data_IF_696481919372
#
_entry.id   IF_696481919372
#
_cell.length_a   1.000
_cell.length_b   1.000
_cell.length_c   1.000
_cell.angle_alpha   90.00
_cell.angle_beta   90.00
_cell.angle_gamma   90.00
#
_symmetry.space_group_name_H-M   'P 1'
#
loop_
_entity.id
_entity.type
_entity.pdbx_description
1 polymer ?
2 non-polymer ?
3 non-polymer ?
4 non-polymer ?
5 water ?
#
# COMPACT_ATOMS: atom_id res chain seq x y z
N UNK A 23 11.92 -10.42 -14.30
CA UNK A 23 12.40 -10.76 -12.94
C UNK A 23 11.37 -10.30 -11.90
N UNK A 24 10.66 -9.21 -12.18
CA UNK A 24 9.70 -8.64 -11.19
C UNK A 24 8.34 -9.35 -11.29
N UNK A 25 7.94 -10.09 -10.24
CA UNK A 25 6.66 -10.76 -10.22
C UNK A 25 5.49 -9.78 -10.40
N UNK A 26 5.70 -8.54 -9.96
CA UNK A 26 4.61 -7.52 -9.98
C UNK A 26 4.39 -6.98 -11.41
N UNK A 27 5.20 -7.43 -12.37
CA UNK A 27 4.99 -7.05 -13.80
C UNK A 27 4.33 -8.20 -14.58
N UNK A 28 3.91 -9.26 -13.90
CA UNK A 28 3.32 -10.45 -14.56
C UNK A 28 1.78 -10.38 -14.65
N UNK A 29 1.20 -11.13 -15.60
CA UNK A 29 -0.28 -11.20 -15.73
C UNK A 29 -0.86 -11.91 -14.52
N UNK A 30 -0.11 -12.87 -14.01
CA UNK A 30 -0.56 -13.63 -12.81
C UNK A 30 -0.82 -12.60 -11.71
N UNK A 31 0.18 -11.74 -11.44
CA UNK A 31 -0.02 -10.78 -10.36
C UNK A 31 -1.05 -9.72 -10.72
N UNK A 32 -1.15 -9.33 -11.99
CA UNK A 32 -2.14 -8.33 -12.37
C UNK A 32 -3.54 -8.79 -12.07
N UNK A 33 -3.85 -10.05 -12.39
CA UNK A 33 -5.19 -10.56 -12.15
C UNK A 33 -5.48 -10.74 -10.67
N UNK A 34 -4.49 -11.22 -9.90
CA UNK A 34 -4.65 -11.23 -8.45
C UNK A 34 -4.97 -9.83 -7.93
N UNK A 35 -4.19 -8.83 -8.36
CA UNK A 35 -4.28 -7.52 -7.70
C UNK A 35 -5.46 -6.68 -8.19
N UNK A 36 -5.86 -6.85 -9.45
CA UNK A 36 -7.08 -6.15 -9.87
C UNK A 36 -8.29 -6.74 -9.16
N UNK A 37 -8.34 -8.07 -8.97
CA UNK A 37 -9.43 -8.62 -8.16
C UNK A 37 -9.34 -8.19 -6.71
N UNK A 38 -8.12 -8.16 -6.15
CA UNK A 38 -7.92 -7.78 -4.76
C UNK A 38 -8.36 -6.34 -4.53
N UNK A 39 -7.99 -5.45 -5.45
CA UNK A 39 -8.27 -4.03 -5.25
C UNK A 39 -9.68 -3.62 -5.67
N UNK A 40 -10.27 -4.28 -6.69
CA UNK A 40 -11.55 -3.85 -7.28
C UNK A 40 -12.60 -4.95 -7.39
N UNK A 41 -12.28 -6.18 -7.00
CA UNK A 41 -13.23 -7.27 -7.15
C UNK A 41 -14.14 -7.43 -5.95
N UNK A 42 -15.01 -8.43 -6.03
CA UNK A 42 -15.87 -8.75 -4.89
C UNK A 42 -15.04 -9.36 -3.76
N UNK A 43 -15.59 -9.29 -2.56
CA UNK A 43 -14.91 -9.78 -1.39
C UNK A 43 -14.98 -11.29 -1.29
N UNK A 44 -14.15 -11.83 -0.40
CA UNK A 44 -14.07 -13.26 -0.14
C UNK A 44 -14.12 -13.49 1.35
N UNK A 45 -14.77 -14.61 1.75
CA UNK A 45 -14.86 -15.02 3.16
C UNK A 45 -15.40 -13.90 4.06
N UNK A 46 -16.23 -13.02 3.49
CA UNK A 46 -16.77 -11.86 4.21
C UNK A 46 -15.69 -10.93 4.78
N UNK A 47 -14.48 -10.95 4.23
CA UNK A 47 -13.45 -10.00 4.64
C UNK A 47 -13.60 -8.70 3.85
N UNK A 48 -13.64 -7.53 4.50
CA UNK A 48 -13.79 -6.26 3.75
C UNK A 48 -12.61 -6.01 2.82
N UNK A 49 -12.88 -5.24 1.76
CA UNK A 49 -11.82 -4.81 0.85
C UNK A 49 -10.67 -4.16 1.62
N UNK A 50 -9.45 -4.62 1.37
CA UNK A 50 -8.32 -4.25 2.24
C UNK A 50 -7.81 -2.83 1.99
N UNK A 51 -7.55 -2.41 0.75
CA UNK A 51 -7.12 -1.02 0.55
C UNK A 51 -8.13 -0.03 1.13
N UNK A 52 -9.43 -0.28 0.93
CA UNK A 52 -10.44 0.60 1.50
C UNK A 52 -10.41 0.57 3.03
N UNK A 53 -10.31 -0.61 3.64
CA UNK A 53 -10.23 -0.71 5.09
C UNK A 53 -9.03 0.04 5.64
N UNK A 54 -7.89 -0.04 4.95
CA UNK A 54 -6.71 0.68 5.42
C UNK A 54 -6.95 2.18 5.42
N UNK A 55 -7.48 2.71 4.32
CA UNK A 55 -7.67 4.15 4.22
C UNK A 55 -8.77 4.62 5.18
N UNK A 56 -9.80 3.80 5.42
CA UNK A 56 -10.75 4.17 6.45
C UNK A 56 -10.05 4.44 7.78
N UNK A 57 -9.07 3.59 8.14
CA UNK A 57 -8.36 3.82 9.40
C UNK A 57 -7.50 5.07 9.37
N UNK A 58 -6.81 5.32 8.26
CA UNK A 58 -6.02 6.53 8.15
C UNK A 58 -6.89 7.78 8.29
N UNK A 59 -8.04 7.79 7.61
CA UNK A 59 -8.91 8.97 7.67
C UNK A 59 -9.51 9.16 9.05
N UNK A 60 -9.68 8.08 9.82
CA UNK A 60 -10.23 8.19 11.16
C UNK A 60 -9.24 8.83 12.14
N UNK A 61 -7.97 8.92 11.79
CA UNK A 61 -6.93 9.39 12.70
C UNK A 61 -6.20 10.64 12.22
N UNK A 62 -6.40 11.06 10.98
CA UNK A 62 -5.71 12.23 10.46
C UNK A 62 -6.36 13.50 10.99
N UNK A 63 -5.61 14.29 11.75
CA UNK A 63 -6.12 15.53 12.32
C UNK A 63 -5.53 16.76 11.65
N UNK A 64 -4.74 16.57 10.59
CA UNK A 64 -4.15 17.66 9.85
C UNK A 64 -5.01 18.14 8.70
N UNK A 65 -4.39 18.93 7.84
CA UNK A 65 -5.07 19.44 6.66
C UNK A 65 -5.09 18.38 5.57
N UNK A 66 -5.91 18.60 4.54
CA UNK A 66 -6.20 17.57 3.56
C UNK A 66 -5.83 18.01 2.15
N UNK A 67 -4.69 18.69 2.01
CA UNK A 67 -4.21 19.13 0.71
C UNK A 67 -3.52 18.06 -0.12
N UNK A 68 -2.70 17.22 0.51
CA UNK A 68 -1.86 16.32 -0.28
C UNK A 68 -1.57 15.01 0.44
N UNK A 69 -1.77 13.88 -0.25
CA UNK A 69 -1.39 12.57 0.28
C UNK A 69 -0.56 11.81 -0.74
N UNK A 70 0.25 10.89 -0.22
CA UNK A 70 1.19 10.07 -0.99
C UNK A 70 0.90 8.61 -0.66
N UNK A 71 0.74 7.78 -1.71
CA UNK A 71 0.42 6.35 -1.60
C UNK A 71 1.59 5.59 -2.19
N UNK A 72 2.46 5.04 -1.33
CA UNK A 72 3.70 4.40 -1.76
C UNK A 72 3.48 2.89 -1.91
N UNK A 73 3.95 2.33 -3.01
CA UNK A 73 3.62 0.92 -3.32
C UNK A 73 2.13 0.75 -3.60
N UNK A 74 1.54 1.70 -4.34
CA UNK A 74 0.09 1.76 -4.50
C UNK A 74 -0.48 0.64 -5.34
N UNK A 75 0.34 -0.16 -6.03
CA UNK A 75 -0.16 -1.25 -6.95
C UNK A 75 -1.17 -0.66 -7.94
N UNK A 76 -2.37 -1.24 -8.08
CA UNK A 76 -3.31 -0.82 -9.12
C UNK A 76 -4.29 0.23 -8.59
N UNK A 77 -4.04 0.74 -7.38
CA UNK A 77 -4.51 2.07 -7.03
C UNK A 77 -5.75 2.23 -6.16
N UNK A 78 -6.33 1.15 -5.60
CA UNK A 78 -7.57 1.34 -4.83
C UNK A 78 -7.39 2.30 -3.64
N UNK A 79 -6.27 2.18 -2.90
CA UNK A 79 -6.10 3.08 -1.76
C UNK A 79 -5.92 4.53 -2.22
N UNK A 80 -5.35 4.72 -3.42
CA UNK A 80 -5.16 6.08 -3.90
C UNK A 80 -6.52 6.72 -4.25
N UNK A 81 -7.39 5.96 -4.92
CA UNK A 81 -8.72 6.47 -5.21
C UNK A 81 -9.53 6.68 -3.94
N UNK A 82 -9.34 5.85 -2.92
CA UNK A 82 -10.05 6.08 -1.66
C UNK A 82 -9.55 7.34 -0.98
N UNK A 83 -8.24 7.58 -1.00
CA UNK A 83 -7.69 8.79 -0.40
C UNK A 83 -8.19 10.03 -1.12
N UNK A 84 -8.42 9.91 -2.43
CA UNK A 84 -8.85 11.04 -3.23
C UNK A 84 -10.28 11.47 -2.91
N UNK A 85 -11.05 10.64 -2.20
CA UNK A 85 -12.35 11.14 -1.74
C UNK A 85 -12.20 12.27 -0.75
N UNK A 86 -11.03 12.42 -0.10
CA UNK A 86 -10.86 13.44 0.93
C UNK A 86 -9.71 14.41 0.69
N UNK A 87 -8.64 14.00 -0.01
CA UNK A 87 -7.47 14.85 -0.23
C UNK A 87 -7.57 15.56 -1.59
N UNK A 88 -7.06 16.80 -1.67
CA UNK A 88 -7.17 17.55 -2.91
C UNK A 88 -6.31 16.95 -4.01
N UNK A 89 -5.19 16.33 -3.64
CA UNK A 89 -4.23 15.74 -4.56
C UNK A 89 -3.68 14.46 -3.93
N UNK A 90 -3.66 13.38 -4.70
CA UNK A 90 -3.13 12.10 -4.25
C UNK A 90 -2.14 11.63 -5.29
N UNK A 91 -0.90 11.35 -4.86
CA UNK A 91 0.15 10.81 -5.72
C UNK A 91 0.33 9.35 -5.35
N UNK A 92 0.20 8.45 -6.32
CA UNK A 92 0.46 7.03 -6.11
C UNK A 92 1.69 6.60 -6.89
N UNK A 93 2.64 5.97 -6.19
CA UNK A 93 3.92 5.56 -6.76
C UNK A 93 4.07 4.06 -6.58
N UNK A 94 4.43 3.36 -7.67
CA UNK A 94 4.72 1.95 -7.62
C UNK A 94 5.82 1.68 -8.61
N UNK A 95 6.63 0.67 -8.33
CA UNK A 95 7.70 0.26 -9.22
C UNK A 95 7.20 -0.55 -10.42
N UNK A 96 6.00 -1.12 -10.36
CA UNK A 96 5.48 -1.94 -11.46
C UNK A 96 4.81 -1.08 -12.51
N UNK A 97 5.36 -1.07 -13.72
CA UNK A 97 4.75 -0.30 -14.81
C UNK A 97 3.41 -0.91 -15.22
N UNK A 98 3.33 -2.24 -15.23
CA UNK A 98 2.03 -2.88 -15.57
C UNK A 98 0.97 -2.45 -14.57
N UNK A 99 1.31 -2.43 -13.28
CA UNK A 99 0.36 -1.96 -12.27
C UNK A 99 -0.03 -0.51 -12.53
N UNK A 100 0.97 0.36 -12.74
CA UNK A 100 0.66 1.77 -12.87
C UNK A 100 -0.12 2.03 -14.15
N UNK A 101 0.09 1.23 -15.21
CA UNK A 101 -0.71 1.46 -16.41
C UNK A 101 -2.17 1.10 -16.16
N UNK A 102 -2.44 0.10 -15.33
CA UNK A 102 -3.81 -0.22 -14.96
C UNK A 102 -4.44 0.91 -14.14
N UNK A 103 -3.72 1.39 -13.11
CA UNK A 103 -4.24 2.47 -12.28
C UNK A 103 -4.57 3.71 -13.11
N UNK A 104 -3.65 4.12 -13.99
CA UNK A 104 -3.92 5.27 -14.86
C UNK A 104 -5.12 5.04 -15.79
N UNK A 105 -5.27 3.84 -16.36
CA UNK A 105 -6.44 3.59 -17.22
C UNK A 105 -7.73 3.72 -16.43
N UNK A 106 -7.73 3.24 -15.19
CA UNK A 106 -8.90 3.43 -14.34
C UNK A 106 -9.15 4.91 -14.09
N UNK A 107 -8.09 5.67 -13.81
CA UNK A 107 -8.24 7.10 -13.54
C UNK A 107 -8.82 7.82 -14.75
N UNK A 108 -8.36 7.47 -15.95
CA UNK A 108 -8.76 8.20 -17.15
C UNK A 108 -10.03 7.66 -17.81
N UNK A 109 -10.27 6.34 -17.82
CA UNK A 109 -11.46 5.79 -18.46
C UNK A 109 -12.53 5.36 -17.48
N UNK A 110 -12.21 5.22 -16.19
CA UNK A 110 -13.17 4.84 -15.18
C UNK A 110 -13.44 3.34 -15.08
N UNK A 111 -12.89 2.54 -15.97
CA UNK A 111 -13.11 1.10 -15.96
C UNK A 111 -11.99 0.41 -16.73
N UNK A 112 -11.81 -0.89 -16.47
CA UNK A 112 -10.96 -1.71 -17.30
C UNK A 112 -11.46 -3.14 -17.18
N UNK A 113 -10.96 -4.01 -18.04
CA UNK A 113 -11.30 -5.43 -17.93
C UNK A 113 -10.01 -6.22 -17.77
N UNK A 114 -10.15 -7.40 -17.19
CA UNK A 114 -8.99 -8.24 -16.89
C UNK A 114 -9.45 -9.69 -16.80
N UNK A 115 -8.48 -10.60 -16.81
CA UNK A 115 -8.74 -12.03 -16.65
C UNK A 115 -8.32 -12.51 -15.27
N UNK A 116 -9.07 -13.47 -14.73
CA UNK A 116 -8.68 -14.20 -13.53
C UNK A 116 -8.65 -15.68 -13.85
N UNK A 117 -7.85 -16.41 -13.10
CA UNK A 117 -7.76 -17.85 -13.32
C UNK A 117 -8.93 -18.54 -12.63
N UNK A 118 -9.62 -19.44 -13.36
CA UNK A 118 -10.57 -20.34 -12.72
C UNK A 118 -9.86 -21.61 -12.25
N UNK A 119 -9.29 -22.35 -13.19
CA UNK A 119 -8.68 -23.64 -12.93
C UNK A 119 -7.73 -23.93 -14.08
N UNK A 120 -6.43 -24.06 -13.78
CA UNK A 120 -5.47 -24.34 -14.83
C UNK A 120 -5.44 -23.21 -15.86
N UNK A 121 -5.72 -23.55 -17.14
CA UNK A 121 -5.79 -22.58 -18.24
C UNK A 121 -7.19 -22.01 -18.42
N UNK A 122 -8.17 -22.45 -17.64
CA UNK A 122 -9.51 -21.91 -17.79
C UNK A 122 -9.58 -20.58 -17.07
N UNK A 123 -9.98 -19.54 -17.78
CA UNK A 123 -9.95 -18.18 -17.24
C UNK A 123 -11.30 -17.53 -17.45
N UNK A 124 -11.50 -16.41 -16.76
CA UNK A 124 -12.77 -15.68 -16.83
C UNK A 124 -12.51 -14.18 -16.84
N UNK A 125 -13.22 -13.47 -17.72
CA UNK A 125 -12.98 -12.02 -17.86
C UNK A 125 -13.87 -11.25 -16.90
N UNK A 126 -13.33 -10.17 -16.34
CA UNK A 126 -13.99 -9.40 -15.29
C UNK A 126 -13.77 -7.92 -15.53
N UNK A 127 -14.56 -7.08 -14.84
CA UNK A 127 -14.49 -5.63 -15.01
C UNK A 127 -14.18 -4.94 -13.68
N UNK A 128 -13.27 -3.97 -13.69
CA UNK A 128 -13.10 -3.03 -12.58
C UNK A 128 -13.78 -1.72 -12.99
N UNK A 129 -14.56 -1.13 -12.09
CA UNK A 129 -15.41 0.01 -12.43
C UNK A 129 -15.44 0.99 -11.26
N UNK A 130 -14.84 2.18 -11.43
CA UNK A 130 -14.77 3.15 -10.34
C UNK A 130 -16.16 3.67 -9.99
N UNK A 131 -17.02 3.86 -11.00
CA UNK A 131 -18.37 4.35 -10.76
C UNK A 131 -19.12 3.44 -9.78
N UNK A 132 -19.07 2.13 -10.01
CA UNK A 132 -19.73 1.20 -9.12
C UNK A 132 -19.23 1.30 -7.69
N UNK A 133 -17.99 1.76 -7.48
CA UNK A 133 -17.41 1.84 -6.14
C UNK A 133 -17.55 3.24 -5.55
N UNK A 134 -18.25 4.14 -6.27
CA UNK A 134 -18.40 5.53 -5.87
C UNK A 134 -17.06 6.26 -5.83
N UNK A 135 -16.15 5.92 -6.75
CA UNK A 135 -14.80 6.52 -6.80
C UNK A 135 -14.55 7.35 -8.05
N UNK A 136 -15.52 7.46 -8.95
CA UNK A 136 -15.19 8.09 -10.23
C UNK A 136 -15.12 9.60 -10.12
N UNK A 137 -15.90 10.19 -9.22
CA UNK A 137 -16.01 11.65 -9.16
C UNK A 137 -14.71 12.31 -8.75
N UNK A 138 -13.87 11.61 -7.99
CA UNK A 138 -12.61 12.18 -7.52
C UNK A 138 -11.38 11.57 -8.18
N UNK A 139 -11.56 10.68 -9.18
CA UNK A 139 -10.43 10.09 -9.89
C UNK A 139 -9.52 11.15 -10.49
N UNK A 140 -10.06 12.31 -10.85
CA UNK A 140 -9.22 13.38 -11.37
C UNK A 140 -8.22 13.93 -10.38
N UNK A 141 -8.38 13.63 -9.10
CA UNK A 141 -7.44 14.16 -8.07
C UNK A 141 -6.22 13.23 -7.91
N UNK A 142 -6.18 12.12 -8.65
CA UNK A 142 -5.05 11.20 -8.56
C UNK A 142 -4.06 11.40 -9.69
N UNK A 143 -2.79 11.14 -9.41
CA UNK A 143 -1.77 10.99 -10.43
C UNK A 143 -0.91 9.80 -10.03
N UNK A 144 -0.64 8.92 -10.98
CA UNK A 144 0.10 7.68 -10.74
C UNK A 144 1.41 7.75 -11.50
N UNK A 145 2.51 7.33 -10.87
CA UNK A 145 3.79 7.32 -11.56
C UNK A 145 4.59 6.10 -11.14
N UNK A 146 5.44 5.64 -12.05
CA UNK A 146 6.43 4.61 -11.74
C UNK A 146 7.56 5.23 -10.93
N UNK A 147 7.99 4.56 -9.86
CA UNK A 147 9.08 5.07 -9.06
C UNK A 147 9.47 4.07 -8.00
N UNK A 148 10.62 4.37 -7.37
CA UNK A 148 11.28 3.50 -6.40
C UNK A 148 11.16 4.12 -5.02
N UNK A 149 10.41 3.47 -4.15
CA UNK A 149 10.16 4.02 -2.82
C UNK A 149 11.41 4.07 -1.96
N UNK A 150 12.46 3.37 -2.33
CA UNK A 150 13.70 3.49 -1.56
C UNK A 150 14.56 4.64 -2.07
N UNK A 151 14.20 5.27 -3.18
CA UNK A 151 14.96 6.40 -3.73
C UNK A 151 13.99 7.32 -4.47
N UNK A 152 13.17 8.04 -3.70
CA UNK A 152 12.13 8.91 -4.28
C UNK A 152 12.73 10.19 -4.84
N UNK A 153 12.11 10.72 -5.91
CA UNK A 153 12.62 11.96 -6.52
C UNK A 153 12.73 13.08 -5.48
N UNK A 154 13.76 13.91 -5.59
CA UNK A 154 13.88 15.02 -4.63
C UNK A 154 12.96 16.19 -4.93
N UNK A 155 12.15 16.11 -5.99
CA UNK A 155 11.15 17.11 -6.37
C UNK A 155 9.77 16.80 -5.81
N UNK A 156 9.62 15.76 -5.00
CA UNK A 156 8.30 15.27 -4.64
C UNK A 156 7.57 16.16 -3.64
N UNK A 157 8.27 17.06 -2.94
CA UNK A 157 7.58 17.88 -1.97
C UNK A 157 7.30 17.13 -0.68
N UNK A 158 6.39 17.68 0.12
CA UNK A 158 5.98 16.99 1.34
C UNK A 158 4.45 16.91 1.41
N UNK A 159 3.97 16.16 2.39
CA UNK A 159 2.62 15.65 2.37
C UNK A 159 1.97 15.77 3.73
N UNK A 160 0.65 15.89 3.73
CA UNK A 160 -0.13 15.85 4.96
C UNK A 160 -0.28 14.42 5.45
N UNK A 161 -0.29 13.45 4.53
CA UNK A 161 -0.53 12.05 4.88
C UNK A 161 0.25 11.17 3.93
N UNK A 162 0.89 10.13 4.46
CA UNK A 162 1.56 9.13 3.64
C UNK A 162 1.06 7.76 4.04
N UNK A 163 0.67 6.97 3.04
CA UNK A 163 0.21 5.61 3.23
C UNK A 163 1.19 4.67 2.54
N UNK A 164 1.61 3.61 3.24
CA UNK A 164 2.43 2.56 2.63
C UNK A 164 1.83 1.22 3.01
N UNK A 165 0.98 0.68 2.12
CA UNK A 165 0.29 -0.56 2.41
C UNK A 165 1.02 -1.80 1.94
N UNK A 166 1.29 -2.72 2.87
CA UNK A 166 1.90 -4.00 2.53
C UNK A 166 3.17 -3.84 1.72
N UNK A 167 3.99 -2.84 2.08
CA UNK A 167 5.16 -2.45 1.30
C UNK A 167 6.49 -2.81 1.96
N UNK A 168 6.62 -2.61 3.27
CA UNK A 168 7.93 -2.63 3.90
C UNK A 168 8.58 -4.02 3.79
N UNK A 169 7.77 -5.09 3.75
CA UNK A 169 8.31 -6.43 3.61
C UNK A 169 8.53 -6.83 2.16
N UNK A 170 8.43 -5.86 1.25
CA UNK A 170 8.73 -6.11 -0.16
C UNK A 170 9.83 -5.19 -0.68
N UNK A 171 10.57 -4.48 0.22
CA UNK A 171 11.59 -3.49 -0.16
C UNK A 171 12.98 -4.02 0.11
N UNK A 172 13.94 -3.76 -0.77
CA UNK A 172 15.29 -4.28 -0.52
C UNK A 172 16.07 -3.49 0.52
N UNK A 173 15.68 -2.25 0.81
CA UNK A 173 16.40 -1.41 1.77
C UNK A 173 15.37 -0.68 2.63
N UNK A 174 14.77 -1.37 3.59
CA UNK A 174 13.75 -0.72 4.45
C UNK A 174 14.28 0.51 5.17
N UNK A 175 15.51 0.47 5.66
CA UNK A 175 16.02 1.64 6.39
C UNK A 175 16.13 2.84 5.46
N UNK A 176 16.51 2.62 4.20
CA UNK A 176 16.64 3.74 3.28
C UNK A 176 15.26 4.32 2.95
N UNK A 177 14.25 3.47 2.83
CA UNK A 177 12.88 3.93 2.68
C UNK A 177 12.47 4.80 3.89
N UNK A 178 12.67 4.29 5.11
CA UNK A 178 12.21 4.99 6.30
C UNK A 178 12.94 6.32 6.48
N UNK A 179 14.20 6.40 6.04
CA UNK A 179 15.00 7.59 6.31
C UNK A 179 14.45 8.82 5.58
N UNK A 180 13.58 8.62 4.60
CA UNK A 180 13.01 9.71 3.82
C UNK A 180 11.79 10.31 4.50
N UNK A 181 11.17 9.55 5.41
CA UNK A 181 9.81 9.87 5.78
C UNK A 181 9.73 11.10 6.68
N UNK A 182 10.65 11.34 7.64
CA UNK A 182 10.52 12.60 8.42
C UNK A 182 10.48 13.83 7.53
N UNK A 183 11.29 13.83 6.48
CA UNK A 183 11.32 14.98 5.59
C UNK A 183 10.10 15.05 4.67
N UNK A 184 9.41 13.93 4.48
CA UNK A 184 8.27 13.89 3.57
C UNK A 184 6.94 14.23 4.23
N UNK A 185 6.85 14.23 5.57
CA UNK A 185 5.58 14.48 6.24
C UNK A 185 5.67 15.81 6.97
N UNK A 186 4.68 16.69 6.74
CA UNK A 186 4.62 17.96 7.45
C UNK A 186 4.36 17.69 8.93
N UNK A 187 4.88 18.55 9.82
CA UNK A 187 4.56 18.38 11.24
C UNK A 187 3.05 18.42 11.46
N UNK A 188 2.56 17.50 12.29
CA UNK A 188 1.13 17.34 12.47
C UNK A 188 0.48 16.37 11.50
N UNK A 189 1.19 15.93 10.47
CA UNK A 189 0.64 14.99 9.51
C UNK A 189 0.72 13.58 10.02
N UNK A 190 0.24 12.65 9.19
CA UNK A 190 0.06 11.25 9.58
C UNK A 190 0.79 10.33 8.60
N UNK A 191 1.52 9.35 9.14
CA UNK A 191 2.12 8.28 8.37
C UNK A 191 1.43 6.97 8.79
N UNK A 192 0.98 6.18 7.81
CA UNK A 192 0.39 4.88 8.11
C UNK A 192 1.12 3.80 7.32
N UNK A 193 1.65 2.83 8.05
CA UNK A 193 2.37 1.69 7.49
C UNK A 193 1.57 0.44 7.86
N UNK A 194 1.32 -0.42 6.88
CA UNK A 194 0.75 -1.73 7.20
C UNK A 194 1.64 -2.81 6.62
N UNK A 195 1.71 -3.93 7.30
CA UNK A 195 2.48 -5.06 6.77
C UNK A 195 2.18 -6.32 7.56
N UNK A 196 2.19 -7.49 6.89
CA UNK A 196 2.13 -8.77 7.60
C UNK A 196 3.54 -9.26 7.95
N UNK A 197 4.57 -8.49 7.58
CA UNK A 197 5.97 -8.82 7.96
C UNK A 197 6.39 -10.16 7.35
N UNK A 198 6.02 -10.36 6.08
CA UNK A 198 6.43 -11.60 5.36
C UNK A 198 7.85 -11.39 4.86
N UNK A 199 8.80 -11.49 5.78
CA UNK A 199 10.23 -11.25 5.44
C UNK A 199 10.79 -12.41 4.62
N UNK A 200 11.35 -12.07 3.49
CA UNK A 200 11.86 -13.09 2.52
C UNK A 200 13.15 -12.61 1.86
N UNK A 201 14.21 -13.42 1.79
CA UNK A 201 15.43 -12.95 1.12
C UNK A 201 15.21 -12.57 -0.33
N UNK A 202 14.19 -13.13 -1.00
CA UNK A 202 13.86 -12.76 -2.38
C UNK A 202 13.63 -11.26 -2.47
N UNK A 203 13.11 -10.65 -1.40
CA UNK A 203 12.73 -9.24 -1.43
C UNK A 203 13.60 -8.35 -0.57
N UNK A 204 14.11 -8.84 0.56
CA UNK A 204 14.99 -8.06 1.43
C UNK A 204 16.19 -8.92 1.81
N UNK A 205 17.43 -8.52 1.43
CA UNK A 205 18.60 -9.23 1.93
C UNK A 205 18.60 -9.25 3.47
N UNK A 206 18.99 -10.38 4.07
CA UNK A 206 18.91 -10.55 5.54
C UNK A 206 19.65 -9.42 6.29
N UNK A 207 20.80 -8.97 5.76
CA UNK A 207 21.61 -7.94 6.48
C UNK A 207 20.85 -6.61 6.53
N UNK A 208 19.78 -6.48 5.75
CA UNK A 208 19.02 -5.20 5.68
C UNK A 208 17.69 -5.32 6.44
N UNK A 209 17.42 -6.47 7.06
CA UNK A 209 16.20 -6.57 7.85
C UNK A 209 16.26 -5.60 9.02
N UNK A 210 15.14 -4.94 9.32
CA UNK A 210 15.10 -4.05 10.48
C UNK A 210 14.45 -4.71 11.68
N UNK A 211 14.00 -5.96 11.54
CA UNK A 211 13.34 -6.69 12.60
C UNK A 211 13.17 -8.13 12.15
N UNK A 212 12.52 -8.92 13.01
CA UNK A 212 12.38 -10.34 12.73
C UNK A 212 13.60 -11.17 13.06
N UNK A 213 14.34 -10.81 14.10
CA UNK A 213 15.53 -11.56 14.48
C UNK A 213 15.86 -11.25 15.94
N UNK A 214 16.84 -11.99 16.46
CA UNK A 214 17.37 -11.79 17.79
C UNK A 214 18.67 -11.01 17.70
N UNK A 215 18.85 -10.07 18.62
CA UNK A 215 20.07 -9.28 18.70
C UNK A 215 20.51 -9.26 20.16
N UNK A 216 21.80 -9.54 20.40
CA UNK A 216 22.32 -9.75 21.75
C UNK A 216 21.37 -10.66 22.53
N UNK A 217 20.81 -11.67 21.89
CA UNK A 217 19.97 -12.64 22.58
C UNK A 217 18.58 -12.17 22.95
N UNK A 218 18.12 -11.02 22.46
CA UNK A 218 16.75 -10.60 22.70
C UNK A 218 16.03 -10.40 21.36
N UNK A 219 14.70 -10.58 21.32
CA UNK A 219 13.98 -10.43 20.05
C UNK A 219 13.88 -8.97 19.64
N UNK A 220 14.03 -8.72 18.36
CA UNK A 220 13.79 -7.42 17.77
C UNK A 220 12.67 -7.63 16.76
N UNK A 221 11.47 -7.18 17.09
CA UNK A 221 10.34 -7.29 16.18
C UNK A 221 10.42 -6.24 15.08
N UNK A 222 9.74 -6.50 13.95
CA UNK A 222 9.68 -5.48 12.92
C UNK A 222 9.17 -4.16 13.48
N UNK A 223 8.18 -4.22 14.38
CA UNK A 223 7.66 -2.98 14.95
C UNK A 223 8.72 -2.26 15.77
N UNK A 224 9.57 -3.01 16.49
CA UNK A 224 10.71 -2.38 17.17
C UNK A 224 11.64 -1.68 16.18
N UNK A 225 11.86 -2.30 15.02
CA UNK A 225 12.69 -1.66 14.02
C UNK A 225 12.05 -0.40 13.49
N UNK A 226 10.74 -0.42 13.24
CA UNK A 226 10.03 0.80 12.84
C UNK A 226 10.22 1.92 13.86
N UNK A 227 10.06 1.60 15.15
CA UNK A 227 10.19 2.63 16.20
C UNK A 227 11.61 3.18 16.25
N UNK A 228 12.59 2.29 16.17
CA UNK A 228 13.98 2.73 16.22
C UNK A 228 14.27 3.75 15.12
N UNK A 229 13.73 3.52 13.92
CA UNK A 229 14.03 4.38 12.78
C UNK A 229 13.13 5.62 12.74
N UNK A 230 11.93 5.57 13.29
CA UNK A 230 10.99 6.68 13.10
C UNK A 230 10.92 7.64 14.30
N UNK A 231 11.17 7.15 15.52
CA UNK A 231 11.08 7.98 16.72
C UNK A 231 12.36 8.77 16.93
N UNK A 232 12.28 9.98 17.53
CA UNK A 232 11.08 10.69 18.00
C UNK A 232 10.50 11.62 16.96
N UNK A 233 11.03 11.65 15.74
CA UNK A 233 10.47 12.49 14.68
C UNK A 233 9.00 12.21 14.48
N UNK A 234 8.61 10.93 14.55
CA UNK A 234 7.22 10.49 14.56
C UNK A 234 6.91 9.96 15.95
N UNK A 235 5.64 10.07 16.36
CA UNK A 235 5.16 9.50 17.62
C UNK A 235 4.12 8.44 17.27
N UNK A 236 4.36 7.22 17.74
CA UNK A 236 3.43 6.12 17.44
C UNK A 236 2.10 6.32 18.17
N UNK A 237 1.00 6.28 17.43
CA UNK A 237 -0.34 6.33 18.05
C UNK A 237 -0.64 4.92 18.53
N UNK A 238 -0.74 4.73 19.84
CA UNK A 238 -0.90 3.37 20.40
C UNK A 238 -2.38 3.09 20.67
N UNK A 239 -2.85 1.83 20.47
CA UNK A 239 -1.99 0.75 20.02
C UNK A 239 -2.02 0.48 18.50
N UNK A 240 -1.13 -0.40 18.06
CA UNK A 240 -1.20 -0.86 16.66
C UNK A 240 -2.49 -1.67 16.48
N UNK A 241 -2.90 -1.89 15.23
CA UNK A 241 -4.16 -2.56 14.92
C UNK A 241 -3.96 -3.64 13.85
N UNK A 242 -4.64 -4.78 13.99
CA UNK A 242 -4.65 -5.81 12.95
C UNK A 242 -5.73 -5.53 11.92
N UNK A 243 -5.37 -5.65 10.63
CA UNK A 243 -6.32 -5.50 9.52
C UNK A 243 -6.14 -6.72 8.61
N UNK A 244 -7.15 -7.57 8.48
CA UNK A 244 -7.01 -8.79 7.65
C UNK A 244 -7.29 -8.51 6.17
N UNK A 245 -6.85 -9.45 5.31
CA UNK A 245 -7.10 -9.31 3.87
C UNK A 245 -7.08 -10.70 3.20
N UNK A 246 -7.78 -10.80 2.06
CA UNK A 246 -7.87 -12.05 1.29
C UNK A 246 -7.49 -11.77 -0.16
N UNK A 247 -6.49 -12.50 -0.68
CA UNK A 247 -6.12 -12.42 -2.10
C UNK A 247 -6.55 -13.70 -2.81
N UNK A 248 -7.36 -13.55 -3.87
CA UNK A 248 -7.83 -14.67 -4.68
C UNK A 248 -6.76 -15.07 -5.70
N UNK A 249 -6.40 -16.35 -5.73
CA UNK A 249 -5.49 -16.84 -6.77
C UNK A 249 -6.19 -17.68 -7.86
N UNK A 250 -7.12 -18.53 -7.46
CA UNK A 250 -7.93 -19.32 -8.40
C UNK A 250 -9.34 -19.33 -7.85
N UNK A 251 -10.26 -20.03 -8.54
CA UNK A 251 -11.58 -20.18 -7.95
C UNK A 251 -11.51 -20.73 -6.52
N UNK A 252 -10.55 -21.62 -6.26
CA UNK A 252 -10.49 -22.33 -4.99
C UNK A 252 -9.37 -21.88 -4.02
N UNK A 253 -8.29 -21.29 -4.51
CA UNK A 253 -7.11 -20.99 -3.67
C UNK A 253 -7.00 -19.49 -3.37
N UNK A 254 -6.82 -19.15 -2.08
CA UNK A 254 -6.73 -17.77 -1.59
C UNK A 254 -5.60 -17.62 -0.56
N UNK A 255 -5.09 -16.39 -0.44
CA UNK A 255 -4.28 -15.98 0.69
C UNK A 255 -5.22 -15.31 1.69
N UNK A 256 -5.02 -15.58 2.98
CA UNK A 256 -5.83 -14.96 4.03
C UNK A 256 -4.89 -14.58 5.17
N UNK A 257 -4.62 -13.29 5.34
CA UNK A 257 -3.46 -12.81 6.09
C UNK A 257 -3.84 -11.61 6.95
N UNK A 258 -3.12 -11.42 8.05
CA UNK A 258 -3.44 -10.38 9.02
C UNK A 258 -2.29 -9.39 9.09
N UNK A 259 -2.50 -8.20 8.53
CA UNK A 259 -1.46 -7.18 8.56
C UNK A 259 -1.48 -6.41 9.88
N UNK A 260 -0.33 -5.88 10.28
CA UNK A 260 -0.29 -4.95 11.41
C UNK A 260 -0.24 -3.52 10.85
N UNK A 261 -1.18 -2.69 11.29
CA UNK A 261 -1.23 -1.28 10.92
C UNK A 261 -0.66 -0.41 12.04
N UNK A 262 0.29 0.46 11.71
CA UNK A 262 0.87 1.36 12.69
C UNK A 262 0.71 2.79 12.18
N UNK A 263 0.22 3.65 13.05
CA UNK A 263 -0.10 5.03 12.72
C UNK A 263 0.84 5.94 13.50
N UNK A 264 1.42 6.93 12.80
CA UNK A 264 2.55 7.70 13.33
C UNK A 264 2.30 9.17 13.08
N UNK A 265 2.29 9.99 14.13
CA UNK A 265 2.11 11.44 13.97
C UNK A 265 3.46 12.12 13.84
N UNK A 266 3.60 13.01 12.85
CA UNK A 266 4.84 13.77 12.70
C UNK A 266 4.94 14.86 13.77
N UNK A 267 6.02 14.87 14.53
CA UNK A 267 6.27 15.87 15.61
C UNK A 267 6.88 17.16 15.06
#
# INVERSE_FOLDING_TARGET
MGSSHHHHHHSSGLVPRGSHMTDNPYETDELLGQYLDFHYGPGHFDVPNYPKACIEQALAHHTGTTGRALDLGCAVGRSSFELARRFDEVIGIDLSRRFIDSATRLAEQGQLQYQVTLEGELIERRTADLAALELSNTAGRTRFQVGDACALDDTLGRFDLIFAGNLIDRLPDPAAFLAQLPALVRPGGLLMITSPYTLLPEFTPRERWIGGFERNGQPVRMLDGLRHHLEPDFVLLEPTRDIPFVIRETTRKYQHTVAEASLWRRA
#
